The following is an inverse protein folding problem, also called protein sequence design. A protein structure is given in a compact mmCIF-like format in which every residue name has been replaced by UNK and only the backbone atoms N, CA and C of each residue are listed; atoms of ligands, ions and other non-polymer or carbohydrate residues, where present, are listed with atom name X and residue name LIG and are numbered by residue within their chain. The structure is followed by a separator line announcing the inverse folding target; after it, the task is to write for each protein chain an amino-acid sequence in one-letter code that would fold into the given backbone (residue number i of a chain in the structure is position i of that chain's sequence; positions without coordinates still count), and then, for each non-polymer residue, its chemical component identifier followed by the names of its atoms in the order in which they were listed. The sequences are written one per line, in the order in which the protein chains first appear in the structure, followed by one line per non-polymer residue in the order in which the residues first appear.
data_IF_661812074998
#
_entry.id   IF_661812074998
#
_cell.length_a   1.000
_cell.length_b   1.000
_cell.length_c   1.000
_cell.angle_alpha   90.00
_cell.angle_beta   90.00
_cell.angle_gamma   90.00
#
_symmetry.space_group_name_H-M   'P 1'
#
loop_
_entity.id
_entity.type
_entity.pdbx_description
1 polymer ?
#
# COMPACT_ATOMS: atom_id res chain seq x y z
N UNK A 1 -0.53 -6.76 -20.45
CA UNK A 1 -2.14 -6.10 -20.24
C UNK A 1 -1.93 -4.91 -19.71
N UNK A 2 -2.86 -4.26 -20.80
CA UNK A 2 -2.90 -2.48 -20.49
C UNK A 2 -3.97 -2.01 -19.72
N UNK A 3 -4.28 -1.86 -18.92
CA UNK A 3 -5.68 -1.42 -18.26
C UNK A 3 -5.32 0.08 -18.74
N UNK A 4 -6.87 0.18 -19.66
CA UNK A 4 -7.15 1.84 -20.07
C UNK A 4 -8.02 2.64 -18.88
N UNK A 5 -8.25 3.37 -17.75
CA UNK A 5 -9.11 3.72 -17.44
C UNK A 5 -8.76 5.38 -17.39
N UNK A 6 -10.31 5.67 -17.70
CA UNK A 6 -10.21 7.29 -18.13
C UNK A 6 -11.22 7.67 -16.89
N UNK A 7 -10.58 8.72 -16.16
CA UNK A 7 -11.58 9.46 -14.78
C UNK A 7 -11.23 10.81 -15.40
N UNK A 8 -11.96 11.87 -15.25
CA UNK A 8 -12.02 13.36 -15.51
C UNK A 8 -11.65 13.81 -14.65
N UNK A 9 -11.06 14.71 -15.11
CA UNK A 9 -10.29 16.32 -14.52
C UNK A 9 -11.56 17.33 -14.73
N UNK A 10 -12.01 17.44 -13.77
CA UNK A 10 -13.05 19.00 -13.61
C UNK A 10 -12.60 19.96 -13.29
N UNK A 11 -12.92 21.53 -14.18
CA UNK A 11 -11.93 22.43 -13.40
C UNK A 11 -13.56 23.59 -12.55
N UNK A 12 -13.28 24.08 -11.93
CA UNK A 12 -14.51 24.80 -10.88
C UNK A 12 -13.78 26.36 -11.79
N UNK A 13 -15.07 26.91 -12.46
CA UNK A 13 -14.79 28.32 -13.17
C UNK A 13 -15.02 29.21 -12.09
N UNK A 14 -15.61 29.25 -11.31
CA UNK A 14 -15.70 30.37 -9.81
C UNK A 14 -14.79 30.61 -9.52
N UNK A 15 -14.26 31.95 -9.64
CA UNK A 15 -12.98 32.29 -9.56
C UNK A 15 -12.52 32.57 -7.86
N UNK A 16 -13.43 32.48 -7.02
CA UNK A 16 -13.61 32.43 -5.71
C UNK A 16 -13.52 31.23 -5.09
N UNK A 17 -13.62 30.30 -6.02
CA UNK A 17 -13.56 28.80 -5.27
C UNK A 17 -11.80 28.35 -5.15
N UNK A 18 -11.95 28.56 -3.62
CA UNK A 18 -9.62 27.95 -3.33
C UNK A 18 -9.51 27.10 -3.87
N UNK A 19 -10.73 25.71 -4.48
CA UNK A 19 -10.10 24.50 -4.92
C UNK A 19 -10.97 24.37 -6.66
N UNK A 20 -9.93 24.66 -7.43
CA UNK A 20 -10.12 24.84 -8.74
C UNK A 20 -9.60 23.57 -9.55
N UNK A 21 -9.37 22.81 -9.06
CA UNK A 21 -9.44 21.39 -9.53
C UNK A 21 -9.97 19.84 -8.88
N UNK A 22 -10.51 19.12 -9.56
CA UNK A 22 -10.96 18.19 -9.15
C UNK A 22 -11.22 16.80 -9.91
N UNK A 23 -10.69 15.48 -9.19
CA UNK A 23 -10.49 14.94 -10.17
C UNK A 23 -12.30 13.90 -9.96
N UNK A 24 -12.79 13.56 -10.71
CA UNK A 24 -14.19 12.41 -10.83
C UNK A 24 -13.57 11.53 -10.12
N UNK A 25 -14.94 11.74 -8.70
CA UNK A 25 -15.00 10.50 -7.73
C UNK A 25 -15.80 9.21 -8.78
N UNK A 26 -15.52 8.62 -8.96
CA UNK A 26 -15.76 7.04 -9.51
C UNK A 26 -16.49 6.38 -8.23
N UNK A 27 -17.37 6.12 -7.81
CA UNK A 27 -18.21 5.77 -6.86
C UNK A 27 -17.18 4.20 -6.54
N UNK A 28 -17.00 3.73 -5.26
CA UNK A 28 -16.46 2.35 -4.97
C UNK A 28 -15.04 2.56 -5.54
N UNK A 29 -14.38 3.05 -6.30
CA UNK A 29 -13.02 3.09 -6.65
C UNK A 29 -12.21 4.22 -6.17
N UNK A 30 -12.89 5.42 -6.05
CA UNK A 30 -12.28 6.43 -5.92
C UNK A 30 -12.39 7.57 -4.63
N UNK A 31 -12.36 7.85 -3.94
CA UNK A 31 -12.60 8.62 -2.94
C UNK A 31 -11.62 10.19 -2.45
N UNK A 32 -11.99 10.81 -2.04
CA UNK A 32 -11.49 12.48 -1.58
C UNK A 32 -10.09 12.06 -0.60
N UNK A 33 -9.22 12.39 -1.29
CA UNK A 33 -7.73 11.96 -0.46
C UNK A 33 -7.47 10.56 -0.11
N UNK A 34 -7.89 9.39 -0.94
CA UNK A 34 -7.48 8.22 -0.61
C UNK A 34 -6.05 8.35 -1.04
N UNK A 35 -5.40 7.24 -0.06
CA UNK A 35 -4.24 6.85 -1.00
C UNK A 35 -3.70 5.50 -0.92
N UNK A 36 -5.19 5.09 -0.32
CA UNK A 36 -5.53 3.26 -1.18
C UNK A 36 -7.07 3.36 -1.46
N UNK A 37 -7.12 2.70 -2.80
CA UNK A 37 -8.83 2.18 -3.32
C UNK A 37 -9.44 1.49 -1.76
N UNK A 38 -10.39 1.51 -1.40
CA UNK A 38 -10.87 1.13 -0.46
C UNK A 38 -11.18 -0.09 -0.52
N UNK A 39 -9.83 -1.12 0.06
CA UNK A 39 -10.47 -2.56 -0.14
C UNK A 39 -11.67 -2.97 0.69
N UNK A 40 -12.73 -3.33 0.75
CA UNK A 40 -13.39 -3.59 1.79
C UNK A 40 -13.56 -4.12 3.25
N UNK A 41 -13.68 -3.10 3.88
CA UNK A 41 -14.12 -3.31 5.44
C UNK A 41 -15.84 -3.08 5.37
N UNK A 42 -16.49 -3.93 5.62
CA UNK A 42 -17.76 -3.83 5.79
C UNK A 42 -18.08 -2.70 6.76
N UNK A 43 -18.11 -1.38 6.73
CA UNK A 43 -19.78 -0.68 7.28
C UNK A 43 -20.31 -0.84 6.22
N UNK A 44 -21.20 -0.41 6.82
CA UNK A 44 -23.10 -0.40 5.96
C UNK A 44 -22.53 0.38 4.83
N UNK A 45 -22.00 1.57 4.14
CA UNK A 45 -21.68 1.93 3.24
C UNK A 45 -20.73 1.34 2.24
N UNK A 46 -20.27 0.11 2.65
CA UNK A 46 -19.22 -1.16 1.62
C UNK A 46 -19.97 -1.69 0.91
N UNK A 47 -21.43 -2.05 0.88
CA UNK A 47 -21.85 -3.13 0.10
C UNK A 47 -21.96 -2.60 -1.32
N UNK A 48 -22.04 -1.22 -1.89
CA UNK A 48 -22.19 -0.43 -2.38
C UNK A 48 -20.84 -0.83 -3.51
N UNK A 49 -19.87 -0.21 -3.03
CA UNK A 49 -18.37 -0.62 -3.22
C UNK A 49 -17.89 -1.97 -3.72
N UNK A 50 -18.45 -2.79 -2.87
CA UNK A 50 -18.02 -4.05 -3.49
C UNK A 50 -18.60 -4.11 -4.96
N UNK A 51 -20.00 -4.14 -5.18
CA UNK A 51 -20.88 -4.40 -6.58
C UNK A 51 -20.34 -3.33 -7.67
N UNK A 52 -19.82 -2.10 -6.95
CA UNK A 52 -18.83 -1.39 -8.55
C UNK A 52 -17.46 -1.80 -9.05
N UNK A 53 -16.97 -2.60 -7.93
CA UNK A 53 -15.68 -3.16 -7.55
C UNK A 53 -15.82 -4.34 -8.80
N UNK A 54 -16.69 -5.38 -7.89
CA UNK A 54 -17.34 -6.45 -9.16
C UNK A 54 -17.77 -5.89 -10.62
N UNK A 55 -18.12 -5.07 -10.68
CA UNK A 55 -18.34 -4.60 -12.22
C UNK A 55 -17.24 -4.12 -13.22
N UNK A 56 -16.50 -3.59 -12.49
CA UNK A 56 -15.28 -3.02 -12.85
C UNK A 56 -14.32 -4.60 -13.58
N UNK A 57 -14.24 -5.43 -12.74
CA UNK A 57 -13.63 -6.76 -12.65
C UNK A 57 -14.20 -7.59 -13.70
N UNK A 58 -15.46 -8.01 -13.93
CA UNK A 58 -16.30 -8.56 -14.83
C UNK A 58 -16.16 -8.57 -16.34
N UNK A 59 -15.99 -7.55 -16.59
CA UNK A 59 -15.50 -7.95 -18.37
C UNK A 59 -14.58 -8.30 -18.34
N UNK A 60 -13.24 -8.45 -17.71
CA UNK A 60 -12.17 -8.79 -17.86
C UNK A 60 -11.62 -10.32 -16.76
N UNK A 61 -11.46 -11.21 -17.73
CA UNK A 61 -11.00 -12.76 -16.67
C UNK A 61 -9.72 -12.62 -15.92
N UNK A 62 -8.97 -11.81 -16.62
CA UNK A 62 -7.52 -11.64 -16.04
C UNK A 62 -7.44 -10.57 -15.18
N UNK A 63 -8.31 -9.65 -14.89
CA UNK A 63 -8.60 -8.55 -13.54
C UNK A 63 -8.97 -9.33 -12.37
N UNK A 64 -10.07 -10.41 -12.77
CA UNK A 64 -11.18 -11.34 -12.05
C UNK A 64 -10.17 -12.32 -11.53
N UNK A 65 -9.01 -12.26 -12.44
CA UNK A 65 -7.65 -13.59 -12.23
C UNK A 65 -6.90 -12.83 -11.11
N UNK A 66 -6.28 -12.05 -11.60
CA UNK A 66 -5.26 -10.82 -10.65
C UNK A 66 -6.51 -10.70 -9.27
N UNK A 67 -7.18 -9.83 -9.32
CA UNK A 67 -7.78 -10.07 -8.16
C UNK A 67 -8.21 -11.08 -7.17
N UNK A 68 -8.44 -11.98 -7.68
CA UNK A 68 -8.05 -13.56 -6.69
C UNK A 68 -7.06 -13.42 -6.07
N UNK A 69 -5.50 -13.13 -6.92
CA UNK A 69 -3.77 -13.56 -6.46
C UNK A 69 -3.99 -12.78 -4.94
N UNK A 70 -4.49 -11.41 -5.47
CA UNK A 70 -3.84 -10.34 -4.54
C UNK A 70 -4.74 -10.72 -3.37
N UNK A 71 -6.17 -10.86 -3.32
CA UNK A 71 -6.80 -11.34 -2.05
C UNK A 71 -6.25 -12.05 -1.46
N UNK A 72 -6.01 -13.59 -2.09
CA UNK A 72 -5.36 -14.48 -1.61
C UNK A 72 -4.08 -14.48 -0.61
N UNK A 73 -3.32 -13.39 -1.51
CA UNK A 73 -2.04 -13.04 -0.90
C UNK A 73 -2.33 -11.92 0.23
N UNK A 74 -2.70 -11.37 0.45
CA UNK A 74 -3.62 -10.59 1.21
C UNK A 74 -3.48 -11.07 2.85
N UNK A 75 -4.95 -12.27 2.23
CA UNK A 75 -5.35 -13.67 3.43
C UNK A 75 -4.09 -14.21 4.12
N UNK A 76 -3.13 -14.40 3.37
CA UNK A 76 -1.46 -15.64 3.19
C UNK A 76 -0.64 -14.20 4.62
N UNK A 77 -0.63 -13.22 4.15
CA UNK A 77 0.05 -11.82 5.16
C UNK A 77 -1.02 -11.62 6.67
N UNK A 78 -2.80 -11.71 6.19
CA UNK A 78 -2.92 -11.14 7.79
C UNK A 78 -3.26 -12.75 8.51
N UNK A 79 -3.12 -13.84 7.91
CA UNK A 79 -3.12 -14.96 8.83
C UNK A 79 -1.97 -15.50 9.11
N UNK A 80 -0.75 -14.92 8.58
CA UNK A 80 1.12 -15.39 8.66
C UNK A 80 1.11 -16.75 8.08
N UNK A 81 0.42 -17.56 7.70
CA UNK A 81 0.73 -18.78 7.30
C UNK A 81 1.68 -18.90 6.12
N UNK A 82 2.75 -19.13 6.57
CA UNK A 82 3.96 -18.84 5.37
C UNK A 82 3.80 -20.14 4.53
N UNK A 83 3.21 -21.09 5.00
CA UNK A 83 2.64 -22.41 4.18
C UNK A 83 1.91 -22.18 3.15
N UNK A 84 1.04 -21.52 3.14
CA UNK A 84 -0.08 -21.07 1.82
C UNK A 84 1.19 -20.32 0.61
N UNK A 85 1.92 -19.60 0.87
CA UNK A 85 2.56 -18.94 -0.06
C UNK A 85 3.49 -19.56 -0.81
N UNK A 86 3.40 -21.05 -0.69
CA UNK A 86 4.46 -21.55 -1.95
C UNK A 86 3.05 -22.53 -2.93
N UNK A 87 2.22 -22.26 -2.63
CA UNK A 87 0.71 -22.91 -3.27
C UNK A 87 0.15 -21.89 -4.10
N UNK A 88 0.25 -20.68 -3.69
CA UNK A 88 -0.17 -19.63 -3.78
C UNK A 88 0.93 -18.72 -4.90
N UNK A 89 2.04 -18.94 -5.00
CA UNK A 89 3.03 -18.46 -6.14
C UNK A 89 2.77 -19.61 -7.33
N UNK A 90 2.70 -20.66 -6.99
CA UNK A 90 2.41 -21.67 -7.83
C UNK A 90 1.79 -21.55 -8.77
N UNK A 91 0.05 -20.82 -7.78
CA UNK A 91 -1.01 -20.74 -8.75
C UNK A 91 -1.18 -19.85 -9.77
N UNK A 92 -0.18 -18.76 -8.93
CA UNK A 92 -0.32 -17.38 -9.52
C UNK A 92 0.61 -17.85 -10.98
N UNK A 93 1.48 -18.58 -10.99
CA UNK A 93 2.29 -19.02 -12.38
C UNK A 93 1.68 -19.64 -13.57
N UNK A 94 0.40 -20.53 -12.92
CA UNK A 94 -0.44 -21.22 -13.75
C UNK A 94 -1.06 -20.17 -14.78
N UNK A 95 -1.29 -18.99 -14.94
CA UNK A 95 -2.10 -17.89 -14.94
C UNK A 95 -0.95 -16.89 -15.94
N UNK A 96 -1.10 -16.52 -17.20
CA UNK A 96 -0.57 -15.44 -17.49
C UNK A 96 -0.72 -14.21 -17.35
N UNK A 97 -0.39 -13.55 -16.29
CA UNK A 97 -0.32 -12.72 -15.09
C UNK A 97 1.18 -11.90 -15.47
N UNK A 98 1.90 -11.54 -16.61
CA UNK A 98 3.21 -11.13 -16.63
C UNK A 98 3.55 -9.82 -15.42
N UNK A 99 2.66 -9.09 -15.12
CA UNK A 99 2.93 -8.21 -13.60
C UNK A 99 3.05 -8.58 -12.50
N UNK A 100 2.65 -9.89 -12.34
CA UNK A 100 2.38 -10.84 -11.06
C UNK A 100 3.65 -11.58 -11.13
N UNK A 101 3.77 -11.87 -12.19
CA UNK A 101 4.94 -13.20 -12.68
C UNK A 101 6.61 -12.01 -12.00
N UNK A 102 6.51 -11.27 -12.46
CA UNK A 102 7.61 -10.32 -12.07
C UNK A 102 7.67 -10.42 -10.54
N UNK A 103 6.39 -9.94 -9.94
CA UNK A 103 6.23 -10.06 -8.70
C UNK A 103 7.06 -11.00 -7.64
N UNK A 104 6.07 -12.28 -8.47
CA UNK A 104 6.28 -13.64 -7.48
C UNK A 104 8.15 -14.21 -7.86
N UNK A 105 8.46 -13.89 -9.05
CA UNK A 105 10.21 -13.70 -9.45
C UNK A 105 11.21 -12.85 -8.33
N UNK A 106 10.92 -11.74 -7.87
CA UNK A 106 11.45 -11.41 -6.62
C UNK A 106 11.32 -11.85 -5.68
N UNK A 107 9.99 -12.48 -4.98
CA UNK A 107 9.60 -13.03 -3.24
C UNK A 107 10.84 -14.44 -3.88
N UNK A 108 11.13 -15.20 -4.98
CA UNK A 108 11.43 -16.39 -4.52
C UNK A 108 13.16 -15.79 -4.62
N UNK A 109 13.77 -14.90 -5.15
CA UNK A 109 15.05 -14.44 -4.54
C UNK A 109 15.48 -14.55 -3.23
N UNK A 110 14.61 -14.34 -2.43
CA UNK A 110 14.59 -14.09 -0.88
C UNK A 110 13.54 -14.81 0.13
N UNK A 111 13.00 -16.11 -1.01
CA UNK A 111 12.46 -16.90 -0.59
C UNK A 111 12.74 -17.52 1.06
N UNK A 112 13.96 -17.27 1.44
CA UNK A 112 13.76 -17.91 3.27
C UNK A 112 13.42 -16.70 3.89
N UNK A 113 13.54 -14.85 3.61
CA UNK A 113 13.46 -14.04 4.35
C UNK A 113 11.69 -13.97 3.93
N UNK A 114 10.95 -14.22 2.63
CA UNK A 114 9.59 -14.21 2.71
C UNK A 114 9.03 -14.97 3.46
N UNK A 115 9.53 -16.27 3.87
CA UNK A 115 8.75 -17.54 4.40
C UNK A 115 8.37 -16.79 6.03
N UNK A 116 9.80 -16.60 6.27
CA UNK A 116 9.77 -15.86 7.83
C UNK A 116 8.92 -15.05 8.08
N UNK A 117 9.07 -14.13 7.24
CA UNK A 117 8.28 -12.63 7.36
C UNK A 117 6.79 -12.77 8.13
N UNK A 118 6.06 -13.36 7.68
CA UNK A 118 4.59 -13.91 8.40
C UNK A 118 5.31 -14.91 9.69
N UNK A 119 5.57 -15.68 9.95
CA UNK A 119 6.05 -16.59 10.37
C UNK A 119 6.61 -16.41 12.32
N UNK A 120 7.81 -14.99 12.02
CA UNK A 120 8.68 -14.96 12.78
C UNK A 120 7.62 -13.55 13.39
N UNK A 121 8.28 -13.81 14.98
CA UNK A 121 7.51 -12.39 15.57
C UNK A 121 7.85 -11.26 15.59
N UNK A 122 9.62 -11.14 14.31
CA UNK A 122 10.32 -10.04 14.40
C UNK A 122 9.35 -9.17 13.07
N UNK A 123 9.17 -7.93 12.78
CA UNK A 123 8.75 -7.15 12.17
C UNK A 123 9.72 -5.76 11.92
N UNK A 124 10.02 -5.04 10.47
CA UNK A 124 10.71 -3.71 10.32
C UNK A 124 9.76 -2.65 10.45
N UNK A 125 8.69 -2.95 11.25
CA UNK A 125 8.19 -1.62 11.72
C UNK A 125 9.13 -0.83 12.56
N UNK A 126 10.23 -0.94 13.90
CA UNK A 126 10.88 -0.22 14.52
C UNK A 126 12.26 0.35 13.38
N UNK A 127 12.03 -0.40 12.65
CA UNK A 127 12.93 0.37 11.58
C UNK A 127 12.58 1.33 10.85
N UNK A 128 11.46 1.29 10.33
CA UNK A 128 10.50 1.90 9.59
C UNK A 128 10.14 3.37 10.33
N UNK A 129 9.68 3.22 11.24
CA UNK A 129 9.59 4.39 12.17
C UNK A 129 11.37 5.27 12.34
N UNK A 130 12.28 4.62 12.94
CA UNK A 130 13.52 5.15 12.90
C UNK A 130 13.77 5.96 11.69
N UNK A 131 13.42 5.41 10.07
CA UNK A 131 13.83 5.65 9.47
C UNK A 131 13.08 6.79 9.07
N UNK A 132 11.82 7.27 9.26
CA UNK A 132 10.51 7.96 9.39
C UNK A 132 11.30 9.64 10.40
N UNK A 133 11.86 9.10 11.71
CA UNK A 133 12.23 9.82 12.36
C UNK A 133 13.16 10.80 11.43
N UNK A 134 14.31 9.84 10.78
CA UNK A 134 15.43 10.72 10.45
C UNK A 134 15.17 11.35 8.99
N UNK A 135 14.40 11.08 8.39
CA UNK A 135 13.54 11.63 7.55
C UNK A 135 12.76 12.74 7.89
N UNK A 136 11.91 13.21 9.00
CA UNK A 136 12.04 14.38 9.65
C UNK A 136 12.66 15.51 10.63
N UNK A 137 13.83 14.83 10.60
CA UNK A 137 15.01 15.26 10.90
C UNK A 137 15.56 16.33 9.77
N UNK A 138 15.66 15.27 8.93
CA UNK A 138 16.32 16.08 7.19
C UNK A 138 15.06 17.33 6.79
N UNK A 139 13.37 16.58 6.90
CA UNK A 139 12.77 17.89 6.53
C UNK A 139 13.22 19.20 7.23
N UNK A 140 13.26 18.70 8.77
CA UNK A 140 13.55 20.33 9.03
C UNK A 140 14.39 21.15 9.16
N UNK A 141 15.61 20.27 8.68
CA UNK A 141 16.69 21.25 8.01
C UNK A 141 16.78 21.25 6.79
N UNK A 142 15.96 21.28 5.99
CA UNK A 142 15.99 20.84 4.51
C UNK A 142 16.95 20.49 3.79
N UNK A 143 16.79 19.32 4.24
CA UNK A 143 17.92 18.11 3.30
C UNK A 143 19.38 18.55 3.93
N UNK A 144 19.61 19.54 4.66
CA UNK A 144 21.06 20.09 4.75
C UNK A 144 21.86 19.01 6.27
N UNK A 145 20.99 17.94 6.74
CA UNK A 145 21.71 17.67 7.68
C UNK A 145 22.35 16.64 7.24
N UNK A 146 23.82 16.49 7.64
CA UNK A 146 24.80 15.06 7.12
C UNK A 146 25.19 14.21 8.17
N UNK A 147 25.34 13.54 7.80
CA UNK A 147 25.88 12.29 8.84
C UNK A 147 25.92 12.51 9.76
N UNK A 148 27.24 13.99 10.28
CA UNK A 148 27.53 14.12 11.93
C UNK A 148 26.25 14.57 12.57
N UNK A 149 25.98 15.81 11.84
CA UNK A 149 25.07 16.73 12.39
C UNK A 149 23.43 15.50 12.81
N UNK A 150 23.03 14.73 12.09
CA UNK A 150 22.48 13.68 12.00
C UNK A 150 22.02 12.79 13.13
N UNK A 151 23.29 12.06 13.46
CA UNK A 151 23.89 11.38 14.48
C UNK A 151 23.42 12.28 16.09
N UNK A 152 24.02 13.60 16.52
CA UNK A 152 23.82 14.41 17.03
C UNK A 152 22.67 14.51 17.64
N UNK A 153 21.49 15.11 16.29
CA UNK A 153 20.15 14.89 16.51
C UNK A 153 19.36 13.49 17.35
N UNK A 154 19.72 12.69 16.52
CA UNK A 154 19.33 10.99 17.02
C UNK A 154 19.58 10.92 18.64
N UNK A 155 20.69 11.38 19.16
CA UNK A 155 21.31 10.93 20.52
C UNK A 155 21.06 11.84 21.28
N UNK A 156 20.12 13.09 20.84
CA UNK A 156 19.90 14.11 21.45
C UNK A 156 18.20 13.45 22.44
N UNK A 157 17.58 13.32 20.55
CA UNK A 157 15.95 13.29 20.66
C UNK A 157 15.75 11.54 21.81
N UNK A 158 16.96 10.55 21.41
CA UNK A 158 16.80 9.28 22.58
C UNK A 158 17.02 9.66 23.59
N UNK A 159 18.45 10.39 24.13
CA UNK A 159 18.28 11.36 25.44
C UNK A 159 17.00 11.99 26.01
N UNK A 160 16.63 12.74 25.47
CA UNK A 160 15.36 13.20 25.85
C UNK A 160 14.46 12.92 26.52
N UNK A 161 13.76 11.47 26.31
CA UNK A 161 13.21 10.48 26.29
C UNK A 161 11.95 10.93 25.07
N UNK A 162 11.57 10.12 24.34
CA UNK A 162 10.30 10.75 23.58
C UNK A 162 8.97 10.89 24.34
N UNK A 163 8.41 12.15 24.12
CA UNK A 163 7.04 12.20 24.51
C UNK A 163 6.29 11.01 23.93
N UNK A 164 5.38 10.54 25.19
CA UNK A 164 4.14 9.25 25.19
C UNK A 164 3.23 10.33 24.31
N UNK A 165 2.86 9.72 23.63
CA UNK A 165 2.22 10.19 22.39
C UNK A 165 0.67 10.01 23.28
N UNK A 166 -0.11 11.35 22.89
CA UNK A 166 -1.39 11.00 23.93
C UNK A 166 -2.33 10.25 23.54
N UNK A 167 -2.86 9.86 24.21
CA UNK A 167 -3.90 8.37 24.50
C UNK A 167 -5.23 9.42 23.24
#
# INVERSE_FOLDING_TARGET
MLIELTARRLYCENVRCSRRTFAEQVDGLTVRYGRRTPSGTPSACATENVRQFAAVLAPCTELTALHGHVRAFAEILTTRSGRHLKDWLTATRTEDLPGLHTFTHGQEKDWDAVAQGPTTCWNSGPMEVRGNDIKMIKYQLFGRAKLPLLRKRVLLTAAQGSPRRPT
#
